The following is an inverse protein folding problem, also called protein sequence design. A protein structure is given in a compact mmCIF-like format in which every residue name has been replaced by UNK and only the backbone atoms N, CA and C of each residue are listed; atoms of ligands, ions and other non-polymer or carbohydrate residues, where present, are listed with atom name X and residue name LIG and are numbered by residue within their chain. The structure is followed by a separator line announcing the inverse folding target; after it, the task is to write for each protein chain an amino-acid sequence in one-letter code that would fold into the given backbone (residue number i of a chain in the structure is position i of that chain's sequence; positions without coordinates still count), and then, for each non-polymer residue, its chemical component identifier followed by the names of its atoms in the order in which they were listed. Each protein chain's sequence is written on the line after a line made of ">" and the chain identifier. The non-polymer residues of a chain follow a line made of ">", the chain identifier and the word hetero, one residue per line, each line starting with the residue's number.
data_IF_069260265694
#
_entry.id   IF_069260265694
#
_cell.length_a   1.000
_cell.length_b   1.000
_cell.length_c   1.000
_cell.angle_alpha   90.00
_cell.angle_beta   90.00
_cell.angle_gamma   90.00
#
_symmetry.space_group_name_H-M   'P 1'
#
loop_
_entity.id
_entity.type
_entity.pdbx_description
1 polymer ?
#
# COMPACT_ATOMS: atom_id res chain seq x y z
N UNK A 1 -80.85 -30.01 -24.14
CA UNK A 1 -82.01 -28.98 -24.38
C UNK A 1 -81.03 -27.56 -24.33
N UNK A 2 -81.35 -26.53 -25.47
CA UNK A 2 -81.34 -25.54 -25.56
C UNK A 2 -79.58 -25.22 -25.97
N UNK A 3 -79.11 -25.04 -26.74
CA UNK A 3 -79.80 -23.98 -28.42
C UNK A 3 -79.15 -22.49 -28.10
N UNK A 4 -78.47 -22.25 -29.01
CA UNK A 4 -78.35 -20.85 -29.62
C UNK A 4 -77.46 -19.54 -29.02
N UNK A 5 -77.06 -18.15 -29.83
CA UNK A 5 -75.28 -17.98 -30.06
C UNK A 5 -74.83 -17.00 -30.51
N UNK A 6 -74.20 -16.54 -30.96
CA UNK A 6 -73.53 -15.48 -32.17
C UNK A 6 -73.89 -14.01 -31.82
N UNK A 7 -72.84 -12.99 -31.78
CA UNK A 7 -73.17 -11.67 -32.69
C UNK A 7 -71.92 -10.48 -32.15
N UNK A 8 -71.26 -10.07 -32.70
CA UNK A 8 -70.96 -9.94 -34.02
C UNK A 8 -69.78 -9.23 -34.25
N UNK A 9 -68.68 -9.80 -35.64
CA UNK A 9 -68.68 -8.83 -36.80
C UNK A 9 -68.99 -7.32 -36.17
N UNK A 10 -67.30 -6.81 -36.61
CA UNK A 10 -66.62 -6.76 -37.80
C UNK A 10 -64.97 -5.29 -38.18
N UNK A 11 -64.61 -6.01 -38.86
CA UNK A 11 -64.08 -5.16 -40.12
C UNK A 11 -62.82 -3.56 -39.54
N UNK A 12 -61.61 -3.85 -40.00
CA UNK A 12 -60.68 -2.80 -40.53
C UNK A 12 -59.26 -2.81 -39.45
N UNK A 13 -58.18 -3.59 -40.34
CA UNK A 13 -57.14 -3.67 -41.19
C UNK A 13 -56.34 -2.43 -40.69
N UNK A 14 -55.14 -3.39 -41.04
CA UNK A 14 -53.97 -3.83 -41.89
C UNK A 14 -52.96 -3.72 -41.54
N UNK A 15 -51.49 -5.11 -41.31
CA UNK A 15 -50.72 -4.91 -41.92
C UNK A 15 -49.85 -3.92 -41.42
N UNK A 16 -48.18 -4.12 -41.05
CA UNK A 16 -47.51 -5.19 -41.69
C UNK A 16 -46.51 -5.03 -40.13
N UNK A 17 -45.44 -6.29 -40.06
CA UNK A 17 -44.46 -6.87 -39.44
C UNK A 17 -43.10 -5.45 -39.41
N UNK A 18 -42.76 -5.16 -38.11
CA UNK A 18 -40.96 -6.03 -38.59
C UNK A 18 -40.88 -5.98 -37.21
N UNK A 19 -39.27 -7.37 -36.67
CA UNK A 19 -38.98 -7.25 -35.56
C UNK A 19 -37.84 -6.20 -35.65
N UNK A 20 -37.78 -6.08 -34.37
CA UNK A 20 -36.47 -5.84 -33.57
C UNK A 20 -36.20 -5.96 -31.98
N UNK A 21 -35.77 -7.00 -31.52
CA UNK A 21 -34.54 -6.92 -30.84
C UNK A 21 -33.68 -5.59 -30.19
N UNK A 22 -34.23 -5.30 -29.11
CA UNK A 22 -32.94 -4.47 -28.50
C UNK A 22 -33.09 -4.70 -26.91
N UNK A 23 -31.92 -5.58 -26.39
CA UNK A 23 -31.89 -6.06 -24.98
C UNK A 23 -30.58 -4.62 -24.45
N UNK A 24 -31.15 -3.75 -23.31
CA UNK A 24 -30.69 -2.80 -23.15
C UNK A 24 -29.43 -3.43 -21.54
N UNK A 25 -28.54 -3.90 -21.75
CA UNK A 25 -27.55 -4.18 -20.59
C UNK A 25 -26.98 -2.62 -19.45
N UNK A 26 -27.46 -2.48 -18.41
CA UNK A 26 -27.24 -1.08 -18.05
C UNK A 26 -25.61 -1.47 -17.39
N UNK A 27 -24.55 -1.28 -18.17
CA UNK A 27 -23.27 -1.62 -17.62
C UNK A 27 -22.75 -0.29 -17.21
N UNK A 28 -23.14 -0.10 -15.69
CA UNK A 28 -22.55 0.68 -15.09
C UNK A 28 -20.97 0.99 -14.71
N UNK A 29 -20.07 1.03 -15.76
CA UNK A 29 -18.55 1.51 -15.14
C UNK A 29 -18.93 3.22 -15.10
N UNK A 30 -18.67 3.25 -13.82
CA UNK A 30 -18.20 4.73 -12.87
C UNK A 30 -17.22 5.04 -13.59
N UNK A 31 -16.49 5.63 -14.70
CA UNK A 31 -15.45 6.16 -14.64
C UNK A 31 -14.97 7.42 -13.82
N UNK A 32 -13.81 6.90 -13.06
CA UNK A 32 -13.55 8.02 -11.88
C UNK A 32 -12.53 9.22 -12.91
N UNK A 33 -12.63 10.07 -12.11
CA UNK A 33 -11.74 11.30 -13.06
C UNK A 33 -10.53 11.10 -13.41
N UNK A 34 -10.12 11.16 -14.70
CA UNK A 34 -8.61 11.17 -14.97
C UNK A 34 -8.32 12.36 -14.01
N UNK A 35 -7.01 11.87 -13.30
CA UNK A 35 -6.30 12.88 -12.29
C UNK A 35 -4.90 12.01 -13.30
N UNK A 36 -4.51 13.36 -13.91
CA UNK A 36 -2.78 13.42 -14.60
C UNK A 36 -2.40 14.50 -14.77
N UNK A 37 -1.88 14.75 -13.88
CA UNK A 37 -0.99 16.08 -14.13
C UNK A 37 -0.46 15.91 -12.27
N UNK A 38 0.85 16.09 -12.74
CA UNK A 38 1.80 15.98 -11.56
C UNK A 38 2.68 14.21 -11.66
N UNK A 39 2.54 13.47 -12.46
CA UNK A 39 2.80 12.35 -12.28
C UNK A 39 4.65 12.32 -13.18
N UNK A 40 5.18 12.29 -12.61
CA UNK A 40 7.30 12.21 -13.61
C UNK A 40 7.12 10.91 -13.51
N UNK A 41 7.80 10.14 -14.24
CA UNK A 41 8.29 8.55 -14.55
C UNK A 41 9.43 9.47 -15.09
N UNK A 42 10.52 8.96 -14.39
CA UNK A 42 11.91 9.23 -14.73
C UNK A 42 12.42 7.98 -15.19
N UNK A 43 12.44 7.67 -16.80
CA UNK A 43 14.02 6.20 -17.17
C UNK A 43 15.24 7.10 -16.78
N UNK A 44 16.02 6.86 -16.36
CA UNK A 44 17.33 7.24 -16.08
C UNK A 44 18.09 6.61 -17.29
N UNK A 45 18.39 7.22 -18.52
CA UNK A 45 19.20 6.80 -19.65
C UNK A 45 20.33 7.77 -19.19
N UNK A 46 21.45 7.13 -18.99
CA UNK A 46 22.65 7.10 -18.48
C UNK A 46 23.08 8.76 -19.73
N UNK A 47 23.61 10.01 -18.73
CA UNK A 47 24.63 10.73 -19.14
C UNK A 47 24.64 11.97 -18.44
N UNK A 48 26.01 11.87 -17.34
CA UNK A 48 26.49 13.27 -16.46
C UNK A 48 27.10 14.30 -17.62
N UNK A 49 26.65 15.28 -16.96
CA UNK A 49 27.99 15.61 -16.03
C UNK A 49 27.77 17.04 -14.85
N UNK A 50 28.86 16.51 -14.21
CA UNK A 50 29.47 17.47 -13.00
C UNK A 50 28.96 19.05 -12.96
N UNK A 51 28.39 19.66 -11.79
CA UNK A 51 28.72 21.31 -11.96
C UNK A 51 28.80 20.81 -10.17
N UNK A 52 30.05 21.43 -9.35
CA UNK A 52 29.90 21.98 -8.22
C UNK A 52 29.99 23.49 -8.05
N UNK A 53 29.42 24.78 -7.73
CA UNK A 53 30.34 24.76 -6.56
C UNK A 53 29.64 25.57 -5.60
N UNK A 54 30.58 25.32 -4.12
CA UNK A 54 30.85 25.81 -2.90
C UNK A 54 30.11 27.41 -3.31
N UNK A 55 29.10 27.87 -1.94
CA UNK A 55 29.15 28.99 -1.12
C UNK A 55 28.67 28.59 0.25
N UNK A 56 29.43 29.13 1.19
CA UNK A 56 28.90 29.27 2.52
C UNK A 56 27.80 30.33 2.77
N UNK A 57 27.21 30.64 3.62
CA UNK A 57 26.43 31.44 4.49
C UNK A 57 25.66 30.83 6.18
N UNK A 58 26.62 31.11 7.13
CA UNK A 58 25.99 30.46 8.22
C UNK A 58 24.74 31.13 8.59
N UNK A 59 23.69 30.85 9.32
CA UNK A 59 22.67 31.27 9.59
C UNK A 59 22.41 30.50 11.17
N UNK A 60 22.52 31.39 12.31
CA UNK A 60 22.26 30.88 13.65
C UNK A 60 20.91 30.79 14.41
N UNK A 61 21.09 29.92 14.79
CA UNK A 61 20.13 29.90 16.52
C UNK A 61 18.70 30.81 16.56
N UNK A 62 18.13 30.36 15.84
CA UNK A 62 16.47 30.32 16.09
C UNK A 62 15.56 29.53 15.49
N UNK A 63 15.47 28.06 15.67
CA UNK A 63 15.18 26.72 15.38
C UNK A 63 14.92 25.61 15.97
N UNK A 64 16.31 25.68 17.86
CA UNK A 64 16.70 25.02 18.23
C UNK A 64 15.46 24.86 19.48
N UNK A 65 14.72 25.98 19.40
CA UNK A 65 13.93 26.24 21.11
C UNK A 65 12.98 26.06 20.75
N UNK A 66 11.84 25.17 19.62
CA UNK A 66 10.75 24.76 19.61
C UNK A 66 10.29 23.39 19.52
N UNK A 67 11.45 22.52 20.19
CA UNK A 67 11.24 20.68 19.84
C UNK A 67 11.26 20.35 21.12
N UNK A 68 12.03 20.97 22.09
CA UNK A 68 12.94 20.30 23.27
C UNK A 68 11.63 20.01 24.38
N UNK A 69 10.63 20.37 24.04
CA UNK A 69 9.46 20.39 24.97
C UNK A 69 8.78 19.17 25.03
N UNK A 70 9.55 17.85 24.49
CA UNK A 70 7.86 16.49 24.41
C UNK A 70 9.20 15.58 24.61
N UNK A 71 10.43 15.75 25.25
CA UNK A 71 11.51 14.06 24.72
C UNK A 71 11.50 13.21 26.07
N UNK A 72 10.43 13.37 27.37
CA UNK A 72 10.90 12.50 28.80
C UNK A 72 9.16 12.41 28.81
N UNK A 73 9.13 10.80 28.42
CA UNK A 73 8.58 10.03 28.88
C UNK A 73 8.26 8.47 28.40
N UNK A 74 9.02 8.29 27.65
CA UNK A 74 8.94 7.50 26.95
C UNK A 74 10.54 5.84 27.00
N UNK A 75 10.54 5.85 28.19
CA UNK A 75 11.37 4.76 29.10
C UNK A 75 10.96 3.75 29.92
N UNK A 76 10.94 2.36 29.28
CA UNK A 76 10.41 1.08 30.39
C UNK A 76 9.09 1.21 30.74
N UNK A 77 8.38 0.34 29.73
CA UNK A 77 7.30 -0.31 30.17
C UNK A 77 7.68 -1.85 29.64
N UNK A 78 7.25 -2.95 30.62
CA UNK A 78 7.27 -4.37 29.86
C UNK A 78 6.63 -4.66 29.53
N UNK A 79 6.37 -5.98 28.94
CA UNK A 79 5.12 -6.63 28.35
C UNK A 79 4.42 -6.66 29.21
N UNK A 80 3.38 -6.15 29.78
CA UNK A 80 1.71 -5.74 29.63
C UNK A 80 0.88 -6.43 28.32
N UNK A 81 0.03 -6.89 28.36
CA UNK A 81 -0.97 -7.09 27.31
C UNK A 81 -1.72 -5.83 26.79
N UNK A 82 -1.03 -5.33 25.49
CA UNK A 82 -1.35 -3.87 24.55
C UNK A 82 -2.78 -3.79 25.04
N UNK A 83 -3.34 -2.75 25.23
CA UNK A 83 -4.78 -2.89 25.49
C UNK A 83 -5.17 -2.71 23.71
N UNK A 84 -6.40 -3.40 23.14
CA UNK A 84 -6.98 -3.82 22.19
C UNK A 84 -6.67 -2.30 21.58
N UNK A 85 -5.84 -2.25 20.07
CA UNK A 85 -5.22 -1.25 19.19
C UNK A 85 -6.83 -0.88 18.63
N UNK A 86 -6.82 0.39 18.77
CA UNK A 86 -8.21 0.68 18.13
C UNK A 86 -7.89 0.53 16.30
N UNK A 87 -9.72 0.12 16.04
CA UNK A 87 -9.53 -0.32 14.73
C UNK A 87 -9.11 0.78 13.82
N UNK A 88 -7.94 0.14 13.03
CA UNK A 88 -7.30 0.73 12.04
C UNK A 88 -6.33 0.25 10.49
N UNK A 89 -6.71 1.36 9.80
CA UNK A 89 -6.54 1.43 8.09
C UNK A 89 -5.13 1.66 8.02
N UNK A 90 -4.73 0.73 7.54
CA UNK A 90 -3.58 0.86 6.08
C UNK A 90 -3.34 1.01 4.86
N UNK A 91 -2.38 1.38 4.06
CA UNK A 91 -2.54 1.74 2.76
C UNK A 91 -2.58 -0.20 2.52
N UNK A 92 -2.11 -0.75 2.70
CA UNK A 92 -2.23 -2.28 2.20
C UNK A 92 -3.28 -2.97 2.73
N UNK A 93 -3.95 -2.44 4.15
CA UNK A 93 -5.43 -2.79 4.25
C UNK A 93 -6.55 -2.69 3.21
N UNK A 94 -6.65 -1.03 3.16
CA UNK A 94 -7.58 -0.65 1.77
C UNK A 94 -7.26 -0.94 1.01
N UNK A 95 -6.00 -1.37 0.50
CA UNK A 95 -5.96 -2.25 -0.96
C UNK A 95 -6.30 -3.55 -0.90
N UNK A 96 -6.64 -4.76 0.23
CA UNK A 96 -7.05 -5.70 -0.09
C UNK A 96 -8.28 -5.68 0.10
N UNK A 97 -9.14 -5.12 0.59
CA UNK A 97 -10.66 -4.63 0.58
C UNK A 97 -11.24 -4.20 -0.69
N UNK A 98 -10.20 -3.21 -1.43
CA UNK A 98 -10.50 -2.64 -2.56
C UNK A 98 -10.39 -3.54 -3.77
N UNK A 99 -9.02 -4.76 -4.07
CA UNK A 99 -9.07 -5.88 -4.53
C UNK A 99 -10.01 -6.65 -4.44
N UNK A 100 -10.29 -7.07 -3.14
CA UNK A 100 -11.38 -8.40 -3.01
C UNK A 100 -11.85 -8.52 -1.05
N UNK A 101 -13.05 -8.14 -1.32
CA UNK A 101 -13.98 -7.79 0.23
C UNK A 101 -13.63 -9.41 0.85
N UNK A 102 -13.47 -10.28 0.09
CA UNK A 102 -13.13 -11.56 0.79
C UNK A 102 -11.59 -11.76 1.15
N UNK A 103 -10.52 -11.25 0.38
CA UNK A 103 -9.59 -11.25 0.83
C UNK A 103 -8.93 -10.29 2.27
N UNK A 104 -9.57 -9.59 2.18
CA UNK A 104 -9.55 -8.42 3.26
C UNK A 104 -9.95 -8.86 4.74
N UNK A 105 -11.24 -9.90 4.21
CA UNK A 105 -11.51 -11.06 5.49
C UNK A 105 -10.74 -12.06 5.86
N UNK A 106 -9.64 -12.64 4.97
CA UNK A 106 -9.30 -14.01 5.04
C UNK A 106 -7.93 -13.50 6.20
N UNK A 107 -7.03 -12.15 5.54
CA UNK A 107 -6.05 -11.60 5.87
C UNK A 107 -6.11 -10.78 7.45
N UNK A 108 -7.40 -10.06 7.89
CA UNK A 108 -7.47 -8.63 8.62
C UNK A 108 -8.42 -9.26 9.95
N UNK A 109 -9.39 -10.25 9.43
CA UNK A 109 -10.36 -10.43 10.26
C UNK A 109 -10.08 -12.02 10.34
N UNK A 110 -10.10 -12.70 10.20
CA UNK A 110 -9.92 -14.22 10.62
C UNK A 110 -8.65 -14.88 10.24
N UNK A 111 -7.48 -13.90 9.78
CA UNK A 111 -5.65 -14.06 9.71
C UNK A 111 -5.54 -15.50 9.71
N UNK A 112 -5.65 -15.79 8.81
CA UNK A 112 -5.44 -17.07 8.56
C UNK A 112 -3.84 -16.95 7.96
N UNK A 113 -3.32 -17.99 8.27
CA UNK A 113 -2.03 -17.86 7.69
C UNK A 113 -1.95 -17.85 6.10
N UNK A 114 -0.75 -17.44 5.43
CA UNK A 114 -0.23 -17.30 4.57
C UNK A 114 1.15 -18.06 4.21
N UNK A 115 1.67 -18.90 3.36
CA UNK A 115 2.44 -19.57 3.17
C UNK A 115 3.80 -18.29 2.72
N UNK A 116 5.24 -18.91 3.27
CA UNK A 116 5.91 -18.15 3.01
C UNK A 116 6.35 -17.65 1.59
N UNK A 117 6.43 -16.36 1.40
CA UNK A 117 6.80 -15.89 -0.38
C UNK A 117 8.09 -15.19 0.05
N UNK A 118 8.86 -16.40 -1.28
CA UNK A 118 10.65 -15.62 -1.62
C UNK A 118 10.63 -14.37 -1.93
N UNK A 119 9.55 -14.16 -2.79
CA UNK A 119 9.57 -12.07 -3.40
C UNK A 119 9.59 -11.52 -2.15
N UNK A 120 8.21 -12.04 -1.71
CA UNK A 120 8.40 -10.90 0.19
C UNK A 120 9.68 -10.74 0.95
N UNK A 121 9.64 -11.98 1.43
CA UNK A 121 11.04 -12.07 1.93
C UNK A 121 12.02 -11.04 1.49
N UNK A 122 12.42 -11.36 0.15
CA UNK A 122 13.27 -10.56 -0.74
C UNK A 122 13.39 -9.27 -0.44
N UNK A 123 11.76 -9.04 -0.59
CA UNK A 123 11.60 -7.03 -0.33
C UNK A 123 11.88 -7.02 0.97
N UNK A 124 11.53 -7.83 2.22
CA UNK A 124 12.23 -7.51 3.74
C UNK A 124 13.25 -7.80 3.21
N UNK A 125 14.15 -7.76 3.43
CA UNK A 125 15.47 -8.21 3.22
C UNK A 125 15.85 -6.91 2.86
N UNK A 126 15.90 -6.63 1.52
CA UNK A 126 16.38 -5.15 0.87
C UNK A 126 15.92 -3.96 1.94
N UNK A 127 14.98 -4.42 2.03
CA UNK A 127 14.19 -2.77 2.89
C UNK A 127 15.23 -2.56 3.91
N UNK A 128 15.12 -4.09 4.97
CA UNK A 128 16.22 -3.67 6.25
C UNK A 128 17.67 -3.53 5.63
N UNK A 129 18.13 -3.86 5.16
CA UNK A 129 19.80 -3.71 4.34
C UNK A 129 19.51 -2.45 4.00
N UNK A 130 18.72 -1.36 3.08
CA UNK A 130 18.76 0.36 2.78
C UNK A 130 18.09 0.83 4.28
N UNK A 131 17.53 0.54 4.98
CA UNK A 131 17.52 0.96 6.26
C UNK A 131 18.91 0.79 6.75
N UNK A 132 19.45 0.00 7.11
CA UNK A 132 20.56 -0.11 8.18
C UNK A 132 21.77 0.73 7.09
N UNK A 133 22.00 0.42 5.85
CA UNK A 133 22.97 1.38 5.25
C UNK A 133 23.27 2.83 5.47
N UNK A 134 21.82 4.03 6.05
CA UNK A 134 21.76 4.94 6.36
C UNK A 134 22.55 5.28 7.76
N UNK A 135 22.69 3.97 8.71
CA UNK A 135 23.58 3.58 10.19
C UNK A 135 24.89 3.89 9.93
N UNK A 136 25.53 3.99 8.39
CA UNK A 136 26.97 3.88 8.48
C UNK A 136 27.11 5.70 8.13
N UNK A 137 28.60 6.01 8.45
CA UNK A 137 28.59 7.52 7.92
C UNK A 137 28.34 7.54 6.43
N UNK A 138 28.17 9.15 6.07
CA UNK A 138 27.85 8.78 4.79
C UNK A 138 28.59 8.59 3.55
N UNK A 139 30.60 8.83 3.52
CA UNK A 139 31.29 8.52 2.78
C UNK A 139 31.57 6.91 2.76
N UNK A 140 30.93 5.86 3.87
CA UNK A 140 30.88 4.67 3.90
C UNK A 140 30.05 3.97 3.35
N UNK A 141 28.71 4.58 2.89
CA UNK A 141 27.36 4.01 2.11
C UNK A 141 27.70 3.44 0.92
N UNK A 142 28.27 2.66 0.59
CA UNK A 142 28.74 2.08 -0.98
C UNK A 142 27.78 0.96 -0.86
N UNK A 143 27.96 0.47 -2.27
CA UNK A 143 27.51 -0.54 -2.63
C UNK A 143 27.96 -2.05 -2.27
N UNK A 144 29.44 -1.61 -1.75
CA UNK A 144 30.32 -3.30 -1.30
C UNK A 144 29.36 -3.38 0.17
N UNK A 145 29.07 -1.91 1.37
CA UNK A 145 28.84 -1.51 2.30
C UNK A 145 27.20 -2.64 2.49
N UNK A 146 26.73 -2.00 1.41
CA UNK A 146 24.95 -2.39 1.44
C UNK A 146 24.93 -4.01 1.42
N UNK A 147 25.77 -4.97 0.35
CA UNK A 147 26.23 -6.17 -0.08
C UNK A 147 26.33 -6.78 1.72
N UNK A 148 27.36 -6.31 2.09
CA UNK A 148 28.51 -6.63 3.52
C UNK A 148 27.09 -6.17 4.78
N UNK A 149 25.68 -5.85 4.42
CA UNK A 149 24.99 -6.05 5.53
C UNK A 149 23.90 -7.06 5.14
N UNK A 150 24.21 -7.66 4.36
CA UNK A 150 22.93 -8.97 3.36
C UNK A 150 22.60 -10.09 4.98
N UNK A 151 24.69 -10.85 4.65
CA UNK A 151 24.54 -11.72 6.18
C UNK A 151 23.81 -11.67 7.14
N UNK A 152 23.95 -10.76 7.99
CA UNK A 152 23.43 -10.18 9.55
C UNK A 152 21.83 -10.06 8.93
N UNK A 153 21.26 -9.29 7.96
CA UNK A 153 19.59 -8.51 8.05
C UNK A 153 19.14 -10.16 7.59
N UNK A 154 20.05 -11.17 6.25
CA UNK A 154 19.51 -12.45 6.32
C UNK A 154 18.92 -13.41 7.30
N UNK A 155 20.47 -13.11 8.77
CA UNK A 155 20.50 -13.85 9.90
C UNK A 155 18.76 -13.54 10.78
N UNK A 156 19.04 -12.09 11.00
CA UNK A 156 17.97 -11.50 11.32
C UNK A 156 16.41 -11.70 10.95
N UNK A 157 16.26 -11.74 9.67
CA UNK A 157 15.26 -12.73 9.49
C UNK A 157 14.21 -13.58 9.35
N UNK A 158 15.91 -14.59 9.66
CA UNK A 158 15.26 -15.67 9.98
C UNK A 158 15.10 -16.15 11.35
N UNK A 159 15.98 -15.58 12.21
CA UNK A 159 15.23 -15.74 13.81
C UNK A 159 14.02 -14.91 13.82
N UNK A 160 13.56 -14.04 13.11
CA UNK A 160 12.23 -13.12 12.98
C UNK A 160 11.28 -14.73 12.86
N UNK A 161 11.39 -15.37 11.43
CA UNK A 161 10.65 -16.07 10.69
C UNK A 161 11.40 -17.31 9.74
N UNK A 162 11.62 -18.21 10.83
CA UNK A 162 12.51 -19.21 10.79
C UNK A 162 11.91 -19.97 9.22
N UNK A 163 10.34 -20.30 9.04
CA UNK A 163 10.03 -20.79 7.84
C UNK A 163 10.04 -20.31 6.29
N UNK A 164 11.43 -19.21 6.58
CA UNK A 164 11.48 -18.59 5.18
C UNK A 164 12.87 -19.63 4.71
N UNK A 165 13.09 -19.96 5.58
CA UNK A 165 14.47 -20.99 5.29
C UNK A 165 14.02 -21.89 4.83
N UNK A 166 13.01 -22.74 5.27
CA UNK A 166 12.83 -23.82 4.42
C UNK A 166 12.18 -23.13 2.91
N UNK A 167 12.43 -22.25 2.55
CA UNK A 167 11.77 -21.76 1.10
C UNK A 167 13.11 -22.38 0.06
N UNK A 168 14.29 -22.78 -0.04
CA UNK A 168 15.23 -23.23 -0.26
C UNK A 168 16.05 -24.36 -0.45
N UNK A 169 15.78 -25.17 -1.06
CA UNK A 169 15.81 -26.91 -0.86
C UNK A 169 17.26 -27.07 -0.94
N UNK A 170 18.16 -26.43 -1.63
CA UNK A 170 19.56 -26.50 -1.94
C UNK A 170 20.28 -25.60 -1.43
N UNK A 171 21.44 -25.13 -0.81
CA UNK A 171 22.18 -23.89 -0.54
C UNK A 171 22.37 -23.26 -1.60
N UNK A 172 22.57 -23.76 -2.76
CA UNK A 172 22.91 -22.91 -4.57
C UNK A 172 21.58 -22.24 -4.59
N UNK A 173 20.22 -22.40 -3.97
CA UNK A 173 18.69 -21.54 -4.62
C UNK A 173 19.02 -20.82 -3.43
N UNK A 174 19.28 -20.21 -2.49
CA UNK A 174 19.71 -19.45 -1.31
C UNK A 174 20.78 -18.76 -2.28
N UNK A 175 21.79 -19.42 -2.90
CA UNK A 175 22.71 -18.06 -3.20
C UNK A 175 22.42 -17.11 -4.39
N UNK A 176 21.29 -17.88 -5.25
CA UNK A 176 21.15 -17.55 -6.83
C UNK A 176 20.02 -16.40 -5.84
N UNK A 177 18.89 -16.69 -4.75
CA UNK A 177 18.38 -15.79 -4.03
C UNK A 177 18.83 -14.53 -3.47
N UNK A 178 20.01 -14.60 -2.59
CA UNK A 178 20.83 -13.52 -2.16
C UNK A 178 21.57 -12.93 -3.28
N UNK A 179 21.53 -13.34 -4.31
CA UNK A 179 22.31 -12.58 -5.85
C UNK A 179 21.30 -11.81 -6.31
N UNK A 180 19.85 -12.58 -6.01
CA UNK A 180 18.57 -11.37 -6.70
C UNK A 180 18.33 -10.17 -5.89
N UNK A 181 18.83 -10.41 -4.43
CA UNK A 181 18.54 -9.24 -3.96
C UNK A 181 20.32 -8.38 -3.78
N UNK A 182 20.78 -8.52 -4.05
CA UNK A 182 22.21 -7.50 -4.37
C UNK A 182 22.15 -6.81 -5.53
N UNK A 183 21.09 -7.88 -6.41
CA UNK A 183 21.45 -7.15 -7.71
C UNK A 183 20.26 -5.71 -7.59
N UNK A 184 19.43 -5.89 -6.63
CA UNK A 184 18.24 -4.76 -6.38
C UNK A 184 18.67 -3.82 -5.64
N UNK A 185 19.59 -3.84 -4.86
CA UNK A 185 20.42 -3.09 -4.07
C UNK A 185 21.26 -2.22 -4.85
N UNK A 186 22.33 -2.85 -6.04
CA UNK A 186 22.64 -2.55 -7.31
C UNK A 186 22.29 -1.23 -7.43
N UNK A 187 20.69 -1.93 -8.44
CA UNK A 187 19.97 -1.20 -8.98
C UNK A 187 19.00 0.80 -8.12
N UNK A 188 19.48 0.13 -6.34
CA UNK A 188 19.13 1.32 -6.19
C UNK A 188 20.43 2.45 -5.94
N UNK A 189 21.55 1.89 -5.95
CA UNK A 189 22.85 3.22 -6.16
C UNK A 189 22.63 3.88 -7.67
N UNK A 190 22.39 2.91 -8.95
CA UNK A 190 21.51 3.74 -10.02
C UNK A 190 21.09 4.89 -9.81
N UNK A 191 19.73 4.77 -9.09
CA UNK A 191 18.73 5.42 -8.68
C UNK A 191 19.12 7.36 -8.14
N UNK A 192 19.93 7.07 -6.88
CA UNK A 192 20.25 7.92 -5.74
C UNK A 192 22.05 7.50 -5.59
N UNK A 193 21.92 8.66 -4.95
CA UNK A 193 23.55 8.28 -4.17
C UNK A 193 23.23 8.48 -3.04
N UNK A 194 23.36 7.86 -1.71
CA UNK A 194 23.05 7.38 -0.26
C UNK A 194 23.83 8.66 -0.09
N UNK A 195 25.33 8.47 -0.60
CA UNK A 195 26.24 9.52 0.60
C UNK A 195 25.75 11.17 0.48
N UNK A 196 24.98 11.46 -0.24
CA UNK A 196 24.61 12.50 -0.69
C UNK A 196 23.54 12.93 0.26
N UNK A 197 22.43 12.19 0.83
CA UNK A 197 21.58 11.92 1.46
C UNK A 197 21.34 11.95 2.87
N UNK A 198 20.93 12.45 3.73
CA UNK A 198 21.03 12.21 5.25
C UNK A 198 19.62 12.65 5.93
N UNK A 199 18.81 11.09 6.14
CA UNK A 199 17.17 10.92 5.88
C UNK A 199 17.13 11.72 7.50
N UNK A 200 15.24 11.66 7.53
CA UNK A 200 15.44 12.51 8.53
C UNK A 200 15.18 11.60 9.58
N UNK A 201 14.16 10.71 9.23
CA UNK A 201 13.24 9.27 9.57
C UNK A 201 13.61 8.42 8.19
N UNK A 202 13.63 7.07 9.29
CA UNK A 202 13.23 5.88 8.62
C UNK A 202 12.55 4.86 9.21
N UNK A 203 12.00 3.86 8.55
CA UNK A 203 10.83 3.13 9.10
C UNK A 203 10.12 3.71 9.90
N UNK A 204 9.60 4.77 9.92
CA UNK A 204 8.45 5.83 10.51
C UNK A 204 7.52 5.39 10.43
N UNK A 205 7.01 4.89 11.85
CA UNK A 205 5.77 4.81 11.99
C UNK A 205 4.97 5.80 12.46
N UNK A 206 3.90 5.98 11.60
CA UNK A 206 2.72 7.20 11.61
C UNK A 206 1.49 6.63 11.61
N UNK A 207 0.83 7.11 12.54
CA UNK A 207 -0.68 7.39 13.00
C UNK A 207 -1.35 8.17 13.19
N UNK A 208 -2.51 8.54 12.69
CA UNK A 208 -3.40 9.69 12.79
C UNK A 208 -4.48 9.26 12.93
N UNK A 209 -5.82 9.33 14.03
CA UNK A 209 -6.73 9.87 14.04
C UNK A 209 -8.06 10.03 12.82
N UNK A 210 -9.08 8.83 12.45
CA UNK A 210 -9.62 10.07 11.62
C UNK A 210 -10.56 10.58 12.55
N UNK A 211 -11.31 11.44 12.52
CA UNK A 211 -12.24 11.84 13.18
C UNK A 211 -13.90 11.56 13.21
N UNK A 212 -14.74 12.19 13.82
CA UNK A 212 -16.38 11.73 13.62
C UNK A 212 -16.34 9.93 13.15
N UNK A 213 -16.16 8.81 13.97
CA UNK A 213 -16.08 7.63 13.61
C UNK A 213 -14.70 7.20 12.82
N UNK A 214 -14.06 7.47 12.13
CA UNK A 214 -13.58 7.23 11.19
C UNK A 214 -11.99 6.35 12.13
N UNK A 215 -11.52 5.41 11.33
CA UNK A 215 -10.22 4.61 11.51
C UNK A 215 -9.06 5.10 11.65
N UNK A 216 -8.57 4.81 12.91
CA UNK A 216 -7.11 5.12 13.15
C UNK A 216 -6.33 4.74 11.85
N UNK A 217 -5.78 5.96 11.33
CA UNK A 217 -4.75 5.70 9.74
C UNK A 217 -3.57 5.64 10.73
N UNK A 218 -3.02 4.22 9.64
CA UNK A 218 -1.70 3.52 10.36
C UNK A 218 -0.83 3.42 9.21
N UNK A 219 0.74 3.68 9.24
CA UNK A 219 1.60 2.37 8.45
C UNK A 219 3.09 2.65 8.75
N UNK A 220 3.94 2.10 7.84
CA UNK A 220 5.39 2.54 8.39
C UNK A 220 5.65 3.38 6.91
N UNK A 221 6.59 4.18 6.77
CA UNK A 221 7.38 4.99 5.81
C UNK A 221 8.94 4.37 5.71
N UNK A 222 9.09 4.03 4.60
CA UNK A 222 10.46 3.34 4.92
C UNK A 222 11.36 4.41 4.73
N UNK A 223 11.32 5.88 4.08
CA UNK A 223 12.10 6.62 4.37
C UNK A 223 11.38 8.30 4.52
N UNK A 224 11.77 9.13 5.03
CA UNK A 224 11.46 10.31 4.98
C UNK A 224 12.81 11.55 5.10
N UNK A 225 13.18 12.27 4.04
CA UNK A 225 14.05 13.76 3.68
C UNK A 225 13.66 14.72 4.45
N UNK A 226 14.53 15.43 4.77
CA UNK A 226 14.32 17.11 5.00
C UNK A 226 15.49 17.90 4.28
N UNK A 227 14.74 18.35 3.44
CA UNK A 227 16.06 19.70 2.45
C UNK A 227 16.28 20.48 3.61
N UNK A 228 17.93 21.59 3.61
CA UNK A 228 17.85 21.98 4.30
C UNK A 228 16.60 23.98 3.87
N UNK A 229 16.15 23.60 3.30
CA UNK A 229 15.06 24.46 3.04
C UNK A 229 13.42 24.16 4.01
N UNK A 230 13.48 23.36 4.58
CA UNK A 230 12.60 22.31 5.52
C UNK A 230 11.65 21.85 4.34
N UNK A 231 12.01 21.73 3.18
CA UNK A 231 11.27 20.69 1.91
C UNK A 231 11.42 19.04 2.60
N UNK A 232 10.27 18.42 2.94
CA UNK A 232 10.12 17.07 2.85
C UNK A 232 9.56 16.26 1.79
N UNK A 233 10.28 15.28 1.71
CA UNK A 233 9.77 14.17 0.44
C UNK A 233 9.69 12.62 1.31
N UNK A 234 8.62 12.27 0.77
CA UNK A 234 8.61 10.92 1.49
C UNK A 234 8.90 10.22 0.26
N UNK A 235 9.90 9.15 0.41
CA UNK A 235 10.38 7.93 -0.05
C UNK A 235 9.94 6.26 0.37
N UNK A 236 9.25 5.76 -0.67
CA UNK A 236 9.21 4.10 -0.32
C UNK A 236 9.46 3.34 -1.54
N UNK A 237 10.08 2.42 -1.33
CA UNK A 237 11.21 1.35 -1.82
C UNK A 237 10.24 0.51 -2.31
N UNK A 238 10.68 -0.12 -3.58
CA UNK A 238 9.25 -1.13 -4.34
C UNK A 238 10.68 -2.22 -5.05
N UNK A 239 10.16 -3.48 -4.31
CA UNK A 239 11.00 -4.58 -5.00
C UNK A 239 10.42 -5.20 -6.40
N UNK A 240 9.79 -4.61 -6.59
CA UNK A 240 9.09 -5.22 -7.82
C UNK A 240 9.47 -4.44 -9.02
N UNK A 241 8.23 -4.49 -10.17
CA UNK A 241 8.77 -3.43 -11.44
C UNK A 241 7.83 -2.83 -10.78
N UNK A 242 7.83 -1.44 -12.25
CA UNK A 242 7.11 -0.31 -11.91
C UNK A 242 5.58 -0.71 -12.81
N UNK A 243 4.59 -0.14 -12.46
CA UNK A 243 3.43 -0.10 -13.11
C UNK A 243 3.75 0.71 -14.13
N UNK A 244 2.77 0.00 -15.21
CA UNK A 244 2.32 0.20 -16.80
C UNK A 244 1.62 1.83 -16.74
N UNK A 245 2.06 2.58 -17.75
CA UNK A 245 2.01 3.80 -17.86
C UNK A 245 0.02 3.88 -17.48
N UNK A 246 -0.36 4.57 -16.89
CA UNK A 246 -1.95 4.88 -16.56
C UNK A 246 -2.63 3.80 -15.50
N UNK A 247 -1.51 2.98 -14.77
CA UNK A 247 -2.05 2.02 -13.92
C UNK A 247 -1.00 2.53 -12.06
N UNK A 248 -0.80 3.43 -12.41
CA UNK A 248 0.14 4.46 -11.50
C UNK A 248 -0.94 4.82 -10.38
N UNK A 249 -2.49 4.50 -9.62
CA UNK A 249 -3.36 5.35 -9.42
C UNK A 249 -3.12 4.81 -8.13
N UNK A 250 -3.14 3.41 -8.39
CA UNK A 250 -3.19 2.50 -6.69
C UNK A 250 -1.80 2.67 -6.04
N UNK A 251 -0.31 2.63 -7.00
CA UNK A 251 0.37 2.88 -6.17
C UNK A 251 0.56 4.04 -5.61
N UNK A 252 0.26 5.32 -5.94
CA UNK A 252 0.36 6.73 -5.65
C UNK A 252 -0.79 7.14 -4.75
N UNK A 253 -1.81 5.95 -4.50
CA UNK A 253 -2.35 6.09 -3.33
C UNK A 253 -2.01 5.99 -2.14
N UNK A 254 -0.92 4.58 -1.83
CA UNK A 254 -0.44 4.41 -0.93
C UNK A 254 0.65 5.68 -0.80
N UNK A 255 1.03 6.27 -1.08
CA UNK A 255 1.41 7.54 -1.25
C UNK A 255 1.20 8.63 -0.79
N UNK A 256 0.26 8.95 -1.46
CA UNK A 256 -1.21 9.77 -1.17
C UNK A 256 -1.77 10.02 0.34
N UNK A 257 -1.29 8.61 0.52
CA UNK A 257 -1.90 8.78 2.22
C UNK A 257 -0.75 8.60 3.33
N UNK A 258 0.52 8.40 3.03
CA UNK A 258 0.86 8.74 3.82
C UNK A 258 1.71 10.08 3.82
N UNK A 259 1.35 10.88 2.93
CA UNK A 259 1.03 12.37 3.09
C UNK A 259 0.44 13.32 3.89
N UNK A 260 -0.84 12.57 3.24
CA UNK A 260 -2.17 12.84 5.04
C UNK A 260 -2.07 12.86 6.11
N UNK A 261 -1.23 11.24 6.32
CA UNK A 261 -0.86 11.20 7.85
C UNK A 261 -0.16 12.21 8.27
N UNK A 262 1.26 12.65 7.28
CA UNK A 262 1.99 12.83 7.86
C UNK A 262 1.28 14.69 8.05
N UNK A 263 1.07 15.15 6.77
CA UNK A 263 0.06 16.52 6.86
C UNK A 263 -0.80 16.57 8.25
N UNK A 264 -1.96 15.89 8.75
CA UNK A 264 -2.40 16.12 9.85
C UNK A 264 -1.69 15.65 11.03
N UNK A 265 -0.58 15.43 11.29
CA UNK A 265 0.24 14.87 11.98
C UNK A 265 1.20 15.92 12.51
N UNK A 266 1.65 16.68 11.60
CA UNK A 266 2.77 17.98 11.26
C UNK A 266 2.52 18.59 11.25
N UNK A 267 0.99 18.92 10.28
CA UNK A 267 1.10 19.82 9.24
C UNK A 267 1.95 20.43 8.61
N UNK A 268 2.85 19.61 7.98
CA UNK A 268 3.52 20.25 6.78
C UNK A 268 2.83 19.20 5.57
N UNK A 269 2.60 19.70 4.52
CA UNK A 269 2.43 18.77 3.69
C UNK A 269 3.91 18.68 2.67
N UNK A 270 4.32 17.42 2.49
CA UNK A 270 4.86 16.84 2.07
C UNK A 270 5.06 17.80 0.66
N UNK A 271 6.62 17.89 0.03
CA UNK A 271 6.82 18.87 -1.40
C UNK A 271 6.70 17.66 -2.42
N UNK A 272 7.52 16.36 -2.08
CA UNK A 272 7.27 15.26 -3.01
C UNK A 272 7.11 13.87 -2.64
N UNK A 273 6.51 13.29 -3.18
CA UNK A 273 6.25 11.68 -2.97
C UNK A 273 7.11 11.24 -3.84
N UNK A 274 7.79 9.51 -3.54
CA UNK A 274 9.24 9.36 -4.28
C UNK A 274 8.57 7.55 -4.48
N UNK A 275 8.35 7.14 -4.90
CA UNK A 275 7.98 5.24 -5.53
C UNK A 275 9.81 5.26 -5.92
N UNK A 276 10.42 4.59 -5.81
CA UNK A 276 11.75 3.70 -6.03
C UNK A 276 11.62 1.92 -6.62
N UNK A 277 11.31 1.91 -8.04
CA UNK A 277 11.49 0.60 -8.26
C UNK A 277 12.66 -0.25 -8.68
N UNK A 278 13.28 -0.71 -7.74
CA UNK A 278 14.33 -1.46 -7.53
C UNK A 278 13.80 -2.74 -8.65
N UNK A 279 13.15 -3.07 -9.05
CA UNK A 279 13.09 -4.44 -10.27
C UNK A 279 13.19 -3.47 -11.42
N UNK A 280 12.89 -2.50 -11.93
CA UNK A 280 13.66 -1.97 -12.72
C UNK A 280 14.13 -0.59 -13.12
N UNK A 281 14.47 -0.12 -12.30
CA UNK A 281 15.56 1.00 -12.01
C UNK A 281 14.35 2.45 -12.10
N UNK A 282 13.14 2.24 -11.98
CA UNK A 282 12.29 3.68 -12.37
C UNK A 282 11.83 4.43 -10.88
N UNK A 283 12.19 5.36 -11.13
CA UNK A 283 11.52 6.41 -9.90
C UNK A 283 10.22 6.92 -10.52
N UNK A 284 9.45 7.23 -9.97
CA UNK A 284 8.03 7.54 -10.10
C UNK A 284 7.93 8.46 -8.95
N UNK A 285 7.62 9.88 -9.29
CA UNK A 285 7.46 11.32 -8.59
C UNK A 285 5.89 12.03 -8.86
N UNK A 286 5.80 12.41 -7.40
CA UNK A 286 4.22 13.48 -7.63
C UNK A 286 4.27 13.85 -5.91
N UNK A 287 4.04 15.32 -6.79
CA UNK A 287 3.52 16.43 -5.80
C UNK A 287 2.46 16.62 -5.47
N UNK A 288 2.11 16.67 -3.82
CA UNK A 288 0.49 16.76 -3.36
C UNK A 288 0.22 17.81 -3.12
N UNK A 289 -1.24 17.76 -3.39
CA UNK A 289 -1.58 19.16 -2.86
C UNK A 289 -2.66 18.99 -2.33
N UNK A 290 -3.00 20.01 -1.62
CA UNK A 290 -4.17 19.86 -0.39
C UNK A 290 -5.38 19.94 -0.92
N UNK A 291 -6.03 19.94 -2.17
CA UNK A 291 -6.99 19.38 -2.69
C UNK A 291 -7.23 17.74 -3.00
N UNK A 292 -5.75 17.39 -2.95
CA UNK A 292 -5.76 15.88 -2.85
C UNK A 292 -5.97 15.30 -1.88
N UNK A 293 -5.40 15.98 -0.69
CA UNK A 293 -5.66 15.32 0.92
C UNK A 293 -7.19 15.67 0.89
N UNK A 294 -7.92 16.05 0.84
CA UNK A 294 -9.19 16.11 0.88
C UNK A 294 -9.78 15.49 -0.18
N UNK A 295 -9.50 14.85 -0.93
CA UNK A 295 -10.15 13.72 -2.10
C UNK A 295 -9.50 12.80 -1.19
N UNK A 296 -8.15 12.41 -0.53
CA UNK A 296 -7.42 11.16 -0.45
C UNK A 296 -8.60 10.82 1.00
N UNK A 297 -8.67 11.90 2.01
CA UNK A 297 -9.40 11.44 3.02
C UNK A 297 -11.24 11.16 2.79
N UNK A 298 -11.59 11.63 1.84
CA UNK A 298 -12.83 11.61 1.18
C UNK A 298 -12.98 9.82 1.49
N UNK A 299 -11.86 9.69 -0.12
CA UNK A 299 -11.67 8.20 -0.07
C UNK A 299 -11.86 7.05 0.76
N UNK A 300 -10.32 7.47 1.87
CA UNK A 300 -10.36 6.57 3.50
C UNK A 300 -11.24 6.41 4.09
N UNK A 301 -12.62 7.59 4.00
CA UNK A 301 -13.89 7.63 4.72
C UNK A 301 -14.69 6.64 3.98
N UNK A 302 -14.80 6.67 2.65
CA UNK A 302 -15.55 5.40 1.81
C UNK A 302 -15.35 4.35 2.09
N UNK A 303 -14.16 3.85 2.02
CA UNK A 303 -13.51 2.41 1.95
C UNK A 303 -14.04 2.31 3.37
N UNK A 304 -14.21 2.85 4.53
CA UNK A 304 -13.56 2.54 5.61
C UNK A 304 -15.20 2.17 6.18
N UNK A 305 -16.12 3.08 5.80
CA UNK A 305 -17.87 3.00 5.30
C UNK A 305 -18.07 1.54 4.72
N UNK A 306 -17.75 1.05 3.40
CA UNK A 306 -17.61 -0.59 3.14
C UNK A 306 -17.35 -1.55 3.71
N UNK A 307 -15.78 -1.45 4.54
CA UNK A 307 -15.52 -2.49 5.37
C UNK A 307 -16.12 -2.40 6.75
N UNK A 308 -17.21 -1.56 7.07
CA UNK A 308 -17.89 -1.32 8.33
C UNK A 308 -19.36 -2.50 7.85
N UNK A 309 -19.60 -1.70 6.75
CA UNK A 309 -20.82 -2.42 5.92
C UNK A 309 -20.88 -4.30 5.78
N UNK A 310 -19.91 -4.66 4.95
CA UNK A 310 -19.15 -6.08 5.07
C UNK A 310 -19.82 -6.80 6.27
N UNK A 311 -18.85 -6.33 7.46
CA UNK A 311 -19.06 -6.50 9.03
C UNK A 311 -20.11 -6.82 8.86
N UNK A 312 -20.85 -5.48 9.47
CA UNK A 312 -22.25 -5.75 9.81
C UNK A 312 -22.90 -6.47 9.02
N UNK A 313 -23.24 -6.75 7.84
CA UNK A 313 -24.16 -7.84 7.12
C UNK A 313 -23.39 -9.28 7.08
N UNK A 314 -21.74 -9.33 7.22
CA UNK A 314 -21.28 -10.71 7.03
C UNK A 314 -21.08 -10.95 5.83
N UNK A 315 -21.48 -9.53 4.68
CA UNK A 315 -20.90 -10.12 3.25
C UNK A 315 -19.85 -9.18 2.64
N UNK A 316 -19.14 -10.60 2.88
CA UNK A 316 -17.36 -10.37 2.29
C UNK A 316 -17.51 -10.70 0.84
N UNK A 317 -17.92 -10.35 -0.14
CA UNK A 317 -18.32 -10.91 -1.61
C UNK A 317 -16.93 -11.23 -1.76
N UNK A 318 -16.28 -11.91 -2.63
CA UNK A 318 -15.13 -12.51 -3.51
C UNK A 318 -15.25 -11.31 -4.72
N UNK A 319 -14.30 -10.77 -5.26
CA UNK A 319 -14.05 -10.17 -6.31
C UNK A 319 -13.46 -11.17 -7.22
N UNK A 320 -13.49 -11.28 -8.52
CA UNK A 320 -12.27 -12.88 -9.15
C UNK A 320 -11.97 -11.53 -10.26
N UNK A 321 -10.49 -11.84 -10.17
CA UNK A 321 -9.39 -10.94 -11.18
C UNK A 321 -8.45 -12.49 -11.31
N UNK A 322 -7.34 -11.47 -12.40
CA UNK A 322 -6.03 -11.96 -12.90
C UNK A 322 -5.54 -12.38 -11.28
N UNK A 323 -5.11 -11.55 -10.50
CA UNK A 323 -4.74 -11.60 -8.97
C UNK A 323 -4.99 -13.18 -8.33
N UNK A 324 -6.44 -13.67 -8.47
CA UNK A 324 -7.08 -14.80 -7.83
C UNK A 324 -5.94 -15.90 -8.55
N UNK A 325 -5.29 -16.08 -9.19
CA UNK A 325 -3.89 -17.00 -9.68
C UNK A 325 -2.85 -17.17 -8.97
N UNK A 326 -2.77 -16.12 -7.97
CA UNK A 326 -1.72 -15.98 -7.36
C UNK A 326 -2.40 -15.94 -5.24
N UNK A 327 -3.54 -16.36 -5.55
CA UNK A 327 -4.26 -15.50 -3.88
C UNK A 327 -3.92 -17.05 -3.48
N UNK A 328 -3.57 -16.42 -2.28
CA UNK A 328 -2.76 -17.71 -1.07
C UNK A 328 -4.33 -18.27 -1.00
N UNK A 329 -5.73 -17.96 -0.39
CA UNK A 329 -6.79 -18.40 -0.20
C UNK A 329 -7.76 -18.92 -1.07
N UNK A 330 -7.06 -19.41 -2.53
CA UNK A 330 -7.86 -19.22 -3.46
C UNK A 330 -8.81 -20.42 -2.83
N UNK A 331 -8.09 -22.07 -2.80
CA UNK A 331 -8.68 -23.04 -2.14
C UNK A 331 -10.13 -22.82 -0.73
N UNK A 332 -9.97 -21.94 -0.42
CA UNK A 332 -10.97 -21.29 0.68
C UNK A 332 -12.24 -20.47 -0.03
N UNK A 333 -12.06 -20.08 -1.46
CA UNK A 333 -12.77 -18.95 -1.89
C UNK A 333 -14.26 -19.56 -2.41
N UNK A 334 -15.40 -18.38 -2.10
CA UNK A 334 -16.76 -19.56 -2.81
C UNK A 334 -17.18 -19.35 -4.48
N UNK A 335 -15.84 -18.46 -4.96
CA UNK A 335 -16.02 -18.04 -6.30
C UNK A 335 -15.09 -19.34 -7.13
N UNK A 336 -14.52 -20.08 -6.44
CA UNK A 336 -14.22 -21.43 -7.00
C UNK A 336 -14.30 -22.65 -6.32
N UNK A 337 -15.80 -22.40 -5.58
CA UNK A 337 -16.11 -23.76 -4.84
C UNK A 337 -15.48 -24.49 -3.50
N UNK A 338 -14.56 -22.92 -3.22
CA UNK A 338 -14.74 -23.23 -1.26
C UNK A 338 -15.69 -22.82 -0.69
N UNK A 339 -14.47 -23.52 0.78
CA UNK A 339 -15.65 -22.93 1.59
C UNK A 339 -15.30 -22.06 2.74
N UNK A 340 -15.20 -20.84 2.96
CA UNK A 340 -14.46 -20.06 3.94
C UNK A 340 -15.20 -20.33 5.62
N UNK A 341 -13.99 -20.44 6.47
CA UNK A 341 -13.98 -21.02 8.14
C UNK A 341 -14.97 -20.07 8.61
N UNK A 342 -15.45 -20.54 9.30
CA UNK A 342 -16.06 -19.36 10.59
C UNK A 342 -15.58 -18.38 11.15
N UNK A 343 -15.78 -17.26 10.90
CA UNK A 343 -14.90 -16.34 11.59
C UNK A 343 -14.96 -16.43 12.65
N UNK A 344 -13.30 -16.26 13.52
CA UNK A 344 -13.28 -16.09 15.04
C UNK A 344 -14.26 -15.43 16.00
N UNK A 345 -14.60 -15.68 16.84
CA UNK A 345 -15.31 -15.11 18.12
C UNK A 345 -14.98 -13.24 18.43
N UNK A 346 -15.31 -12.60 18.30
CA UNK A 346 -14.99 -11.17 18.28
C UNK A 346 -14.21 -10.88 17.36
N UNK A 347 -13.36 -11.57 16.26
CA UNK A 347 -12.57 -11.49 15.34
C UNK A 347 -12.81 -9.44 14.41
N UNK A 348 -13.97 -9.30 14.71
CA UNK A 348 -15.01 -8.49 13.57
C UNK A 348 -15.00 -7.64 14.82
N UNK A 349 -15.15 -7.21 15.72
CA UNK A 349 -15.12 -6.34 17.02
C UNK A 349 -13.86 -5.96 17.38
N UNK A 350 -13.11 -7.00 17.51
CA UNK A 350 -11.40 -6.69 17.63
C UNK A 350 -10.47 -5.80 16.35
N UNK A 351 -10.44 -6.25 15.31
CA UNK A 351 -10.01 -5.88 14.08
C UNK A 351 -10.90 -4.52 13.31
N UNK A 352 -12.35 -4.59 13.61
CA UNK A 352 -12.77 -2.74 12.93
C UNK A 352 -13.68 -2.30 13.90
N UNK A 353 -13.70 -2.92 15.02
CA UNK A 353 -14.79 -1.75 15.92
C UNK A 353 -16.33 -2.29 16.09
N UNK A 354 -16.73 -2.93 14.78
CA UNK A 354 -18.23 -3.27 14.31
C UNK A 354 -18.17 -4.51 15.47
N UNK A 355 -19.88 -4.33 16.24
CA UNK A 355 -20.35 -5.54 16.55
C UNK A 355 -20.98 -6.31 15.42
N UNK A 356 -21.15 -7.45 14.79
CA UNK A 356 -21.59 -7.93 13.85
C UNK A 356 -23.41 -8.29 14.40
N UNK A 357 -24.03 -7.89 13.55
CA UNK A 357 -26.08 -8.57 13.58
C UNK A 357 -25.78 -9.88 14.47
N UNK A 358 -26.56 -10.18 15.62
CA UNK A 358 -26.37 -11.77 16.26
C UNK A 358 -26.95 -12.59 14.89
#
# INVERSE_FOLDING_TARGET
>A
MTDHPAGGSSCGGSRSAHRSRVGGSVDGRVGGPAYARGVTVQHLDQDSPDVSPDLGVTVDDAVETVIEVAVEDAAAETVEARPPSRPGLSPSRANDFLQCPQLFRFRVIDRLPEPPSSAAARGTLVHAVLEHLFDLPAPERTLAAAHGLLPDQWATLLERSPQIGELFAEPADLAEWLTSAEALLATYFTLEDPTRIEPRERELLVSTDLDEGGPLLRGIIDRVDVAPNGWVRVVDYKTGRSPRAGFESSALFQMRFYAYVIWRTRGVLPKRLQLEYLGDGVILTHEPTEIEMATVEARVRSIWAGIEDAARTGDWRPRTSKLCDWCSFKALCPAFGGTPPEIPAGAVERSIGVVPAA
#
